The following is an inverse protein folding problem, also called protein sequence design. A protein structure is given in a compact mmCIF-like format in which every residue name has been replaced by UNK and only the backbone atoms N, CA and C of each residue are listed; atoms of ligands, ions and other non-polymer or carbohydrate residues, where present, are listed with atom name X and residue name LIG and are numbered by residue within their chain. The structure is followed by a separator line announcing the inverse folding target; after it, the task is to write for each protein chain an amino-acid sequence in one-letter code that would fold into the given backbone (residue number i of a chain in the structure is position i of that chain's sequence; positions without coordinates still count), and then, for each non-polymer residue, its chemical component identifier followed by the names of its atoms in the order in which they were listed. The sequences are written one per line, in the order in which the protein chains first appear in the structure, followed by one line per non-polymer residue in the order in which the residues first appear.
data_IF_978264973352
#
_entry.id   IF_978264973352
#
_cell.length_a   1.000
_cell.length_b   1.000
_cell.length_c   1.000
_cell.angle_alpha   90.00
_cell.angle_beta   90.00
_cell.angle_gamma   90.00
#
_symmetry.space_group_name_H-M   'P 1'
#
loop_
_entity.id
_entity.type
_entity.pdbx_description
1 polymer ?
#
# COMPACT_ATOMS: atom_id res chain seq x y z
N UNK A 1 19.34 -25.68 -23.52
CA UNK A 1 17.99 -26.79 -23.55
C UNK A 1 17.91 -26.98 -22.02
N UNK A 2 18.64 -28.05 -20.93
CA UNK A 2 18.66 -27.93 -19.72
C UNK A 2 17.79 -26.85 -18.95
N UNK A 3 17.69 -25.61 -19.09
CA UNK A 3 16.81 -24.42 -18.26
C UNK A 3 15.41 -24.77 -18.58
N UNK A 4 15.01 -24.95 -19.82
CA UNK A 4 13.93 -25.22 -20.65
C UNK A 4 13.45 -26.32 -20.11
N UNK A 5 13.62 -27.33 -20.02
CA UNK A 5 13.74 -28.69 -19.63
C UNK A 5 13.11 -28.95 -18.07
N UNK A 6 14.33 -28.39 -17.41
CA UNK A 6 13.73 -27.88 -15.95
C UNK A 6 12.70 -27.25 -15.38
N UNK A 7 12.70 -25.91 -16.57
CA UNK A 7 11.25 -24.67 -16.07
C UNK A 7 10.01 -26.10 -16.12
N UNK A 8 10.07 -26.41 -17.50
CA UNK A 8 8.86 -27.04 -17.85
C UNK A 8 8.43 -28.05 -17.11
N UNK A 9 8.91 -29.06 -16.40
CA UNK A 9 9.30 -30.46 -15.27
C UNK A 9 8.99 -29.65 -14.35
N UNK A 10 9.06 -28.98 -13.84
CA UNK A 10 8.48 -27.98 -12.45
C UNK A 10 7.14 -27.20 -12.33
N UNK A 11 7.51 -26.72 -13.69
CA UNK A 11 6.13 -26.33 -13.64
C UNK A 11 5.06 -26.90 -14.39
N UNK A 12 5.33 -28.34 -14.68
CA UNK A 12 4.20 -29.60 -14.85
C UNK A 12 3.91 -29.69 -13.48
N UNK A 13 4.70 -30.14 -12.44
CA UNK A 13 4.34 -30.74 -11.10
C UNK A 13 4.05 -29.59 -10.11
N UNK A 14 4.35 -28.11 -10.63
CA UNK A 14 3.23 -26.79 -9.87
C UNK A 14 2.16 -26.90 -9.97
N UNK A 15 2.05 -27.10 -11.68
CA UNK A 15 0.80 -27.02 -12.01
C UNK A 15 -0.06 -28.33 -11.45
N UNK A 16 -0.09 -29.37 -11.47
CA UNK A 16 -0.77 -30.98 -10.59
C UNK A 16 -0.87 -30.28 -9.62
N UNK A 17 0.18 -29.56 -8.66
CA UNK A 17 0.11 -29.55 -7.13
C UNK A 17 -1.02 -27.99 -7.07
N UNK A 18 -1.00 -27.04 -7.62
CA UNK A 18 -2.19 -26.03 -7.61
C UNK A 18 -3.47 -26.77 -7.98
N UNK A 19 -4.00 -27.28 -8.94
CA UNK A 19 -5.34 -28.03 -9.51
C UNK A 19 -5.88 -28.70 -8.55
N UNK A 20 -4.68 -29.65 -8.15
CA UNK A 20 -5.55 -30.60 -6.88
C UNK A 20 -5.91 -29.50 -5.75
N UNK A 21 -5.34 -28.81 -5.60
CA UNK A 21 -5.31 -27.95 -3.78
C UNK A 21 -6.77 -26.33 -4.53
N UNK A 22 -7.26 -26.65 -5.51
CA UNK A 22 -8.32 -25.68 -5.77
C UNK A 22 -8.97 -25.90 -5.32
N UNK A 23 -10.43 -24.75 -5.04
CA UNK A 23 -11.70 -24.90 -4.54
C UNK A 23 -12.90 -24.58 -5.21
N UNK A 24 -14.06 -25.16 -5.35
CA UNK A 24 -14.95 -24.12 -6.07
C UNK A 24 -14.73 -22.59 -5.14
N UNK A 25 -15.15 -21.50 -6.64
CA UNK A 25 -15.41 -20.33 -6.19
C UNK A 25 -13.89 -19.52 -6.28
N UNK A 26 -12.73 -20.65 -6.34
CA UNK A 26 -11.51 -20.10 -6.27
C UNK A 26 -11.38 -18.86 -7.66
N UNK A 27 -10.18 -17.33 -7.87
CA UNK A 27 -10.67 -16.50 -8.09
C UNK A 27 -10.52 -16.74 -9.87
N UNK A 28 -10.79 -16.85 -10.79
CA UNK A 28 -10.56 -17.51 -12.24
C UNK A 28 -9.71 -16.27 -12.73
N UNK A 29 -9.48 -15.40 -12.56
CA UNK A 29 -8.21 -14.16 -12.74
C UNK A 29 -7.12 -14.23 -12.32
N UNK A 30 -7.65 -14.71 -11.16
CA UNK A 30 -6.18 -15.21 -10.42
C UNK A 30 -5.37 -16.52 -11.03
N UNK A 31 -6.33 -17.40 -11.27
CA UNK A 31 -5.59 -18.72 -11.63
C UNK A 31 -5.00 -18.34 -13.01
N UNK A 32 -6.27 -17.84 -14.09
CA UNK A 32 -4.91 -17.39 -15.19
C UNK A 32 -3.81 -16.79 -15.19
N UNK A 33 -3.44 -15.38 -14.07
CA UNK A 33 -2.46 -14.61 -14.01
C UNK A 33 -1.48 -15.89 -13.04
N UNK A 34 -1.90 -16.98 -12.58
CA UNK A 34 -1.07 -18.05 -12.18
C UNK A 34 -0.16 -18.80 -13.50
N UNK A 35 -1.43 -19.25 -13.76
CA UNK A 35 -0.61 -20.22 -15.09
C UNK A 35 0.48 -19.57 -16.32
N UNK A 36 0.08 -18.01 -16.68
CA UNK A 36 1.05 -17.41 -17.29
C UNK A 36 2.06 -17.09 -16.94
N UNK A 37 2.42 -17.11 -15.59
CA UNK A 37 3.65 -16.81 -14.96
C UNK A 37 4.76 -18.17 -15.12
N UNK A 38 5.97 -17.09 -15.49
CA UNK A 38 7.45 -18.15 -15.76
C UNK A 38 7.45 -19.71 -15.21
N UNK A 39 7.66 -19.20 -14.03
CA UNK A 39 7.06 -20.39 -13.16
C UNK A 39 5.92 -19.96 -12.10
N UNK A 40 5.02 -21.05 -12.04
CA UNK A 40 3.76 -21.49 -11.19
C UNK A 40 3.72 -21.68 -10.45
N UNK A 41 3.03 -20.73 -9.48
CA UNK A 41 2.90 -21.00 -7.90
C UNK A 41 2.51 -21.84 -7.74
N UNK A 42 2.71 -23.05 -6.78
CA UNK A 42 2.45 -24.20 -6.38
C UNK A 42 1.36 -24.60 -5.62
N UNK A 43 0.84 -23.25 -5.03
CA UNK A 43 -0.37 -23.56 -4.42
C UNK A 43 -1.40 -22.39 -4.49
N UNK A 44 -2.54 -22.29 -3.88
CA UNK A 44 -3.48 -21.11 -4.02
C UNK A 44 -2.76 -20.13 -3.44
N UNK A 45 -2.61 -20.12 -2.29
CA UNK A 45 -2.16 -18.73 -1.42
C UNK A 45 -0.82 -18.26 -2.20
N UNK A 46 -0.14 -18.99 -2.75
CA UNK A 46 0.97 -18.50 -3.67
C UNK A 46 0.30 -17.92 -5.31
N UNK A 47 -0.43 -18.42 -5.45
CA UNK A 47 -0.97 -18.16 -6.82
C UNK A 47 -1.62 -16.17 -6.34
N UNK A 48 -2.55 -16.24 -5.54
CA UNK A 48 -3.40 -15.11 -4.35
C UNK A 48 -1.91 -13.93 -4.41
N UNK A 49 -1.05 -14.16 -3.87
CA UNK A 49 0.13 -13.52 -3.38
C UNK A 49 0.60 -12.94 -4.64
N UNK A 50 1.36 -13.67 -5.66
CA UNK A 50 1.89 -13.45 -7.08
C UNK A 50 1.03 -12.51 -7.79
N UNK A 51 -0.52 -13.18 -7.70
CA UNK A 51 -1.54 -11.85 -8.83
C UNK A 51 -1.36 -10.34 -8.16
N UNK A 52 -1.67 -10.36 -6.94
CA UNK A 52 -1.04 -8.56 -5.92
C UNK A 52 -0.09 -8.08 -6.16
N UNK A 53 0.96 -9.13 -5.98
CA UNK A 53 2.26 -8.28 -6.44
C UNK A 53 2.48 -7.65 -7.77
N UNK A 54 1.62 -8.07 -8.85
CA UNK A 54 1.87 -7.80 -10.22
C UNK A 54 0.80 -6.78 -10.25
N UNK A 55 -0.06 -6.44 -9.11
CA UNK A 55 -1.52 -5.81 -9.41
C UNK A 55 -1.20 -4.85 -8.34
N UNK A 56 -0.11 -3.92 -7.83
CA UNK A 56 0.27 -3.29 -6.80
C UNK A 56 -1.20 -2.04 -6.88
N UNK A 57 -1.27 -1.30 -7.94
CA UNK A 57 -2.59 -0.70 -7.86
C UNK A 57 -3.97 -0.81 -7.71
N UNK A 58 -4.23 -1.92 -8.04
CA UNK A 58 -5.29 -2.66 -7.44
C UNK A 58 -5.59 -3.08 -5.97
N UNK A 59 -3.74 -3.65 -5.78
CA UNK A 59 -4.04 -3.68 -4.28
C UNK A 59 -4.45 -2.30 -3.27
N UNK A 60 -3.57 -0.79 -3.76
CA UNK A 60 -4.00 -0.24 -3.12
C UNK A 60 -5.33 0.25 -3.13
N UNK A 61 -6.07 0.14 -4.23
CA UNK A 61 -7.77 0.74 -3.70
C UNK A 61 -8.57 -0.27 -3.09
N UNK A 62 -7.98 -1.70 -3.54
CA UNK A 62 -8.73 -2.28 -2.66
C UNK A 62 -8.11 -2.20 -0.97
N UNK A 63 -7.38 -2.19 -0.89
CA UNK A 63 -6.75 -2.08 0.72
C UNK A 63 -7.52 -0.86 1.37
N UNK A 64 -7.11 0.26 0.15
CA UNK A 64 -8.24 1.22 1.06
C UNK A 64 -9.92 1.29 1.15
N UNK A 65 -10.45 0.23 0.35
CA UNK A 65 -11.95 -0.01 0.15
C UNK A 65 -12.51 -0.34 1.37
N UNK A 66 -10.98 -1.37 1.48
CA UNK A 66 -11.42 -2.23 2.85
C UNK A 66 -11.58 -1.78 4.48
N UNK A 67 -10.73 -0.72 4.22
CA UNK A 67 -10.41 0.16 5.14
C UNK A 67 -11.50 1.39 5.22
N UNK A 68 -12.31 1.83 5.03
CA UNK A 68 -13.29 2.79 4.68
C UNK A 68 -14.58 1.91 4.87
N UNK A 69 -14.41 0.39 4.64
CA UNK A 69 -15.59 -0.28 4.96
C UNK A 69 -15.61 -0.91 6.84
N UNK A 70 -14.02 -0.71 7.39
CA UNK A 70 -14.35 -1.01 8.59
C UNK A 70 -13.95 -0.03 9.36
N UNK A 71 -13.59 1.15 9.28
CA UNK A 71 -13.38 2.35 9.64
C UNK A 71 -12.09 2.35 10.72
N UNK A 72 -11.93 3.38 11.45
CA UNK A 72 -11.00 3.13 12.59
C UNK A 72 -11.55 2.47 13.60
N UNK A 73 -10.79 1.88 14.68
CA UNK A 73 -11.27 1.71 15.89
C UNK A 73 -11.94 2.74 16.88
N UNK A 74 -12.99 2.39 17.28
CA UNK A 74 -13.22 3.99 18.75
C UNK A 74 -12.23 4.68 19.03
N UNK A 75 -11.92 5.98 19.49
CA UNK A 75 -11.18 6.17 20.02
C UNK A 75 -9.67 6.84 19.58
N UNK A 76 -9.54 5.79 18.00
CA UNK A 76 -8.10 6.01 17.37
C UNK A 76 -7.90 7.29 16.93
N UNK A 77 -7.67 7.69 17.28
CA UNK A 77 -6.43 9.00 16.29
C UNK A 77 -4.79 8.76 16.21
N UNK A 78 -4.57 9.48 14.97
CA UNK A 78 -3.44 9.09 14.26
C UNK A 78 -2.29 10.20 15.38
N UNK A 79 -1.53 9.47 15.72
CA UNK A 79 -0.19 9.34 16.31
C UNK A 79 0.99 8.74 15.76
N UNK A 80 1.92 9.67 16.23
CA UNK A 80 3.00 9.08 15.87
C UNK A 80 4.43 9.40 16.85
N UNK A 81 5.47 8.87 17.17
CA UNK A 81 6.64 8.83 18.40
C UNK A 81 7.15 7.35 18.66
N UNK A 82 6.77 5.88 17.93
CA UNK A 82 7.26 5.05 18.02
C UNK A 82 6.63 4.21 19.22
N UNK A 83 5.35 4.38 19.52
CA UNK A 83 5.11 3.54 20.71
C UNK A 83 4.99 2.31 20.64
N UNK A 84 4.59 1.42 21.00
CA UNK A 84 3.62 -0.22 20.50
C UNK A 84 2.59 -0.28 19.46
N UNK A 85 3.22 -0.22 18.46
CA UNK A 85 2.96 -0.58 17.05
C UNK A 85 2.37 0.89 16.69
N UNK A 86 2.67 1.93 17.11
CA UNK A 86 2.63 3.05 16.30
C UNK A 86 3.70 3.51 15.81
N UNK A 87 3.38 4.07 14.28
CA UNK A 87 4.48 4.84 13.40
C UNK A 87 5.74 5.78 14.29
N UNK A 88 6.38 5.49 13.99
CA UNK A 88 8.22 6.00 14.24
C UNK A 88 7.94 7.94 13.89
N UNK A 89 7.13 7.55 12.40
CA UNK A 89 7.05 9.11 12.07
C UNK A 89 5.90 9.56 11.04
N UNK A 90 5.56 10.48 10.87
CA UNK A 90 4.55 10.58 9.62
C UNK A 90 4.58 10.34 8.33
N UNK A 91 5.97 9.99 8.24
CA UNK A 91 6.38 9.19 7.05
C UNK A 91 5.29 7.88 6.32
N UNK A 92 5.41 7.09 7.76
CA UNK A 92 5.30 5.67 7.82
C UNK A 92 3.45 5.99 8.05
N UNK A 93 2.68 4.74 6.97
CA UNK A 93 1.33 4.90 6.64
C UNK A 93 0.39 4.86 8.16
N UNK A 94 -0.51 5.55 8.80
CA UNK A 94 -1.24 5.03 9.86
C UNK A 94 -2.21 3.92 9.91
N UNK A 95 -1.74 3.43 10.73
CA UNK A 95 -1.61 1.51 10.84
C UNK A 95 -2.77 1.27 12.45
N UNK A 96 -4.28 1.94 12.70
CA UNK A 96 -4.98 1.65 14.21
C UNK A 96 -4.70 -0.06 14.39
N UNK A 97 -4.60 -0.66 13.29
CA UNK A 97 -4.80 -2.27 13.82
C UNK A 97 -3.47 -3.11 13.70
N UNK A 98 -2.41 -2.14 13.77
CA UNK A 98 -1.21 -2.65 13.95
C UNK A 98 -0.94 -2.05 15.22
N UNK A 99 -1.25 -1.16 16.01
CA UNK A 99 -1.43 -0.74 17.36
C UNK A 99 -2.25 -1.69 18.27
N UNK A 100 -0.85 -2.77 19.85
CA UNK A 100 -1.69 -3.49 19.82
C UNK A 100 -2.96 -3.41 20.38
N UNK A 101 -3.13 -2.11 21.02
CA UNK A 101 -4.52 -1.70 22.23
C UNK A 101 -5.20 -2.44 20.92
N UNK A 102 -5.29 -1.85 19.83
CA UNK A 102 -6.23 -2.10 18.60
C UNK A 102 -6.20 -3.24 17.81
N UNK A 103 -5.41 -4.38 18.25
CA UNK A 103 -5.43 -5.19 17.28
C UNK A 103 -6.67 -5.93 17.16
N UNK A 104 -7.20 -5.97 15.92
CA UNK A 104 -8.39 -7.07 16.18
C UNK A 104 -8.64 -9.03 16.27
N UNK A 105 -7.49 -9.25 16.48
CA UNK A 105 -7.44 -10.89 16.98
C UNK A 105 -7.47 -11.50 15.79
N UNK A 106 -7.44 -12.82 15.86
CA UNK A 106 -7.56 -13.79 14.85
C UNK A 106 -8.49 -13.78 13.88
N UNK A 107 -7.84 -13.70 12.43
CA UNK A 107 -8.63 -13.91 11.42
C UNK A 107 -9.34 -12.82 10.82
N UNK A 108 -8.83 -11.52 11.14
CA UNK A 108 -8.95 -9.73 10.77
C UNK A 108 -7.65 -9.66 10.26
N UNK A 109 -7.78 -8.65 9.64
CA UNK A 109 -6.22 -7.97 9.13
C UNK A 109 -5.68 -7.04 9.69
N UNK A 110 -4.04 -6.65 10.03
CA UNK A 110 -3.64 -5.91 10.60
C UNK A 110 -3.22 -4.68 9.83
N UNK A 111 -4.09 -5.18 8.73
CA UNK A 111 -3.95 -3.00 7.65
C UNK A 111 -5.11 -2.33 7.63
N UNK A 112 -6.23 -3.20 6.91
CA UNK A 112 -7.44 -3.06 7.07
C UNK A 112 -8.41 -2.82 8.23
N UNK A 113 -8.35 -4.02 8.68
CA UNK A 113 -9.43 -4.54 10.28
C UNK A 113 -10.33 -5.59 9.56
N UNK A 114 -10.32 -5.69 8.26
CA UNK A 114 -11.22 -6.78 7.92
C UNK A 114 -11.44 -7.89 8.11
N UNK A 115 -12.47 -9.13 7.90
CA UNK A 115 -12.08 -10.55 7.74
C UNK A 115 -11.44 -10.93 6.71
N UNK A 116 -10.49 -11.82 7.27
CA UNK A 116 -9.57 -12.48 6.56
C UNK A 116 -9.88 -13.80 6.04
N UNK A 117 -10.37 -14.34 4.79
CA UNK A 117 -10.94 -15.71 4.54
C UNK A 117 -9.25 -16.16 3.57
N UNK A 118 -9.43 -17.64 3.30
CA UNK A 118 -8.81 -18.52 3.04
C UNK A 118 -8.08 -18.16 1.83
N UNK A 119 -6.63 -18.25 1.59
CA UNK A 119 -5.53 -17.57 0.88
C UNK A 119 -5.32 -16.56 1.37
N UNK A 120 -5.66 -16.04 1.89
CA UNK A 120 -5.54 -14.22 2.31
C UNK A 120 -6.41 -13.41 1.76
N UNK A 121 -7.61 -14.19 1.47
CA UNK A 121 -8.48 -13.54 0.62
C UNK A 121 -9.40 -12.31 1.24
N UNK A 122 -9.76 -11.21 0.89
CA UNK A 122 -10.96 -10.56 1.21
C UNK A 122 -12.12 -10.69 1.52
N UNK A 123 -12.78 -12.16 1.15
CA UNK A 123 -13.97 -12.17 0.70
C UNK A 123 -14.26 -13.63 1.06
N UNK A 124 -15.23 -14.14 1.71
CA UNK A 124 -15.32 -15.96 1.85
C UNK A 124 -15.84 -16.36 0.48
N UNK A 125 -14.93 -16.98 -0.19
CA UNK A 125 -15.01 -17.67 -1.52
C UNK A 125 -15.85 -18.75 -1.18
N UNK A 126 -15.32 -20.11 0.06
CA UNK A 126 -15.97 -21.04 -0.09
C UNK A 126 -17.52 -21.06 0.94
N UNK A 127 -18.10 -19.72 1.36
CA UNK A 127 -19.24 -20.05 1.82
C UNK A 127 -19.48 -20.18 3.16
N UNK A 128 -18.25 -20.36 3.82
CA UNK A 128 -18.49 -21.56 5.28
C UNK A 128 -18.77 -20.31 5.63
N UNK A 129 -18.85 -19.14 6.34
CA UNK A 129 -18.56 -18.34 6.62
C UNK A 129 -17.49 -18.38 7.42
N UNK A 130 -16.62 -18.59 7.37
CA UNK A 130 -15.53 -19.25 8.56
C UNK A 130 -14.52 -17.99 8.12
N UNK A 131 -14.02 -16.71 8.84
CA UNK A 131 -12.65 -16.57 8.86
C UNK A 131 -11.37 -17.43 9.32
N UNK A 132 -10.21 -17.09 8.89
CA UNK A 132 -9.06 -18.11 8.81
C UNK A 132 -8.72 -17.76 10.17
N UNK A 133 -8.68 -18.82 11.16
CA UNK A 133 -8.06 -18.41 12.61
C UNK A 133 -6.59 -17.93 12.90
N UNK A 134 -6.25 -18.35 11.54
CA UNK A 134 -4.52 -18.25 11.93
C UNK A 134 -3.79 -17.11 10.93
N UNK A 135 -4.96 -16.52 9.86
CA UNK A 135 -4.34 -15.39 9.09
C UNK A 135 -4.64 -14.14 9.97
N UNK A 136 -3.49 -12.80 10.12
CA UNK A 136 -3.78 -11.76 10.39
C UNK A 136 -3.82 -10.25 8.88
N UNK A 137 -3.79 -11.37 8.00
CA UNK A 137 -3.34 -10.59 6.78
C UNK A 137 -4.27 -10.69 5.68
N UNK A 138 -4.37 -9.78 4.88
CA UNK A 138 -4.72 -10.26 3.37
C UNK A 138 -3.54 -9.87 2.70
N UNK A 139 -3.73 -10.69 1.58
CA UNK A 139 -2.29 -10.70 0.81
C UNK A 139 -2.37 -9.77 -0.23
N UNK A 140 -3.38 -8.88 -0.47
CA UNK A 140 -3.57 -7.59 -1.01
C UNK A 140 -3.29 -6.11 0.02
N UNK A 141 -3.65 -6.32 1.08
CA UNK A 141 -3.32 -5.11 2.04
C UNK A 141 -1.81 -5.74 2.80
N UNK A 142 -0.70 -6.31 2.19
CA UNK A 142 -0.08 -6.63 2.18
C UNK A 142 0.65 -6.09 1.55
N UNK A 143 0.87 -6.19 -0.16
CA UNK A 143 1.38 -5.55 -1.21
C UNK A 143 0.58 -4.09 -1.21
N UNK A 144 -0.11 -3.68 -0.67
CA UNK A 144 -0.63 -1.68 -0.66
C UNK A 144 0.28 -1.90 0.47
N UNK A 145 0.26 -2.01 1.57
CA UNK A 145 1.19 -1.77 2.51
C UNK A 145 3.11 -1.71 2.16
N UNK A 146 3.36 -2.46 1.72
CA UNK A 146 4.38 -2.59 0.96
C UNK A 146 4.68 -1.14 -0.14
N UNK A 147 3.79 -1.07 -0.76
CA UNK A 147 3.56 0.38 -1.97
C UNK A 147 3.70 1.49 -1.13
N UNK A 148 2.45 1.58 -0.08
CA UNK A 148 2.83 2.95 0.62
C UNK A 148 4.16 3.21 1.47
N UNK A 149 4.66 1.77 2.08
CA UNK A 149 5.81 2.52 2.56
C UNK A 149 7.52 2.85 2.01
N UNK A 150 7.11 1.74 0.64
CA UNK A 150 8.33 2.00 -0.51
C UNK A 150 7.89 1.85 -2.12
N UNK A 151 6.91 3.35 -2.27
CA UNK A 151 6.44 3.48 -3.97
C UNK A 151 7.18 3.79 -4.77
N UNK A 152 8.53 3.62 -4.86
CA UNK A 152 9.90 3.97 -5.31
C UNK A 152 9.79 2.51 -5.98
N UNK A 153 9.67 1.98 -5.47
CA UNK A 153 10.10 0.03 -5.86
C UNK A 153 8.99 -0.18 -7.15
N UNK A 154 8.02 0.67 -7.30
CA UNK A 154 6.77 0.71 -8.00
C UNK A 154 6.61 1.51 -9.00
N UNK A 155 8.07 2.00 -9.73
CA UNK A 155 8.11 3.32 -10.52
C UNK A 155 7.27 2.80 -11.83
N UNK A 156 7.91 1.79 -12.12
CA UNK A 156 6.93 1.19 -13.68
C UNK A 156 5.66 1.33 -13.77
N UNK A 157 4.71 0.40 -12.42
CA UNK A 157 3.21 0.69 -12.47
C UNK A 157 2.44 2.25 -12.29
N UNK A 158 3.58 3.31 -11.54
CA UNK A 158 2.76 4.58 -11.79
C UNK A 158 3.38 5.53 -12.79
N UNK A 159 4.81 5.15 -13.42
CA UNK A 159 4.62 5.53 -15.29
C UNK A 159 3.30 5.32 -16.01
N UNK A 160 3.62 4.32 -15.90
CA UNK A 160 2.14 3.45 -16.69
C UNK A 160 1.18 4.21 -16.55
N UNK A 161 0.68 4.22 -15.05
CA UNK A 161 -0.83 4.99 -14.32
C UNK A 161 -0.67 7.17 -15.63
N UNK A 162 0.44 7.22 -15.33
CA UNK A 162 0.82 8.44 -15.72
C UNK A 162 0.88 8.57 -17.43
N UNK A 163 0.73 7.50 -18.24
CA UNK A 163 0.74 7.50 -19.56
C UNK A 163 2.59 8.04 -19.82
N UNK A 164 3.49 7.56 -18.87
CA UNK A 164 4.19 8.07 -19.19
C UNK A 164 4.96 9.51 -19.58
N UNK A 165 4.18 10.03 -19.01
CA UNK A 165 4.10 11.59 -18.72
C UNK A 165 4.60 12.03 -17.19
N UNK A 166 5.26 13.09 -16.91
CA UNK A 166 5.57 13.90 -16.16
C UNK A 166 4.31 14.81 -15.46
N UNK A 167 3.89 14.39 -14.60
CA UNK A 167 2.84 15.17 -13.53
C UNK A 167 3.02 16.67 -13.72
N UNK A 168 4.07 16.97 -13.32
CA UNK A 168 4.26 18.55 -13.25
C UNK A 168 4.28 19.78 -14.71
N UNK A 169 5.49 18.55 -16.13
CA UNK A 169 5.63 19.42 -16.95
C UNK A 169 5.07 18.69 -17.80
N UNK A 170 4.47 17.77 -17.93
CA UNK A 170 3.86 17.35 -19.11
C UNK A 170 4.77 16.45 -19.64
N UNK A 171 6.43 16.67 -20.21
CA UNK A 171 7.35 15.72 -20.45
C UNK A 171 7.44 14.66 -20.24
N UNK A 172 7.84 13.60 -21.23
CA UNK A 172 8.00 12.64 -21.34
C UNK A 172 9.18 12.04 -20.15
N UNK A 173 8.91 10.60 -18.92
CA UNK A 173 9.64 10.12 -17.73
C UNK A 173 10.22 9.76 -18.69
N UNK A 174 11.83 9.83 -18.39
CA UNK A 174 12.75 8.53 -18.59
C UNK A 174 13.29 7.97 -17.46
N UNK A 175 14.87 7.36 -18.10
CA UNK A 175 15.28 7.11 -16.78
C UNK A 175 15.62 8.24 -16.06
N UNK A 176 15.35 7.94 -14.47
CA UNK A 176 16.19 9.07 -13.68
C UNK A 176 14.42 9.76 -13.37
N UNK A 177 13.77 9.30 -13.84
CA UNK A 177 12.46 9.90 -13.00
C UNK A 177 12.26 9.49 -11.77
N UNK A 178 11.57 10.13 -11.08
CA UNK A 178 11.50 10.04 -9.42
C UNK A 178 9.96 10.12 -9.08
N UNK A 179 9.48 9.16 -7.74
CA UNK A 179 8.59 8.87 -7.17
C UNK A 179 8.38 10.35 -6.60
N UNK A 180 7.21 10.74 -6.21
CA UNK A 180 6.88 12.20 -5.21
C UNK A 180 5.54 12.33 -4.88
N UNK A 181 5.11 13.11 -3.82
CA UNK A 181 3.48 12.90 -3.40
C UNK A 181 3.85 14.04 -4.05
N UNK A 182 1.79 13.92 -4.06
CA UNK A 182 1.53 15.37 -5.03
C UNK A 182 1.33 16.46 -3.60
N UNK A 183 1.18 15.84 -2.61
CA UNK A 183 0.59 17.14 -1.15
C UNK A 183 1.97 15.96 -0.68
N UNK A 184 2.46 17.02 0.04
CA UNK A 184 3.67 16.77 0.66
C UNK A 184 3.24 15.86 2.38
N UNK A 185 3.62 15.26 2.39
CA UNK A 185 3.12 14.20 3.51
C UNK A 185 3.73 15.15 5.04
N UNK A 186 4.14 16.25 4.95
CA UNK A 186 4.62 17.07 6.26
C UNK A 186 3.48 18.24 6.43
N UNK A 187 2.43 18.50 5.54
CA UNK A 187 1.70 18.85 4.82
C UNK A 187 0.62 18.02 5.65
N UNK A 188 0.29 16.92 5.57
CA UNK A 188 -0.79 16.16 5.61
C UNK A 188 -0.88 16.12 6.75
N UNK A 189 0.46 16.17 7.61
CA UNK A 189 0.87 15.51 9.14
C UNK A 189 0.06 17.03 9.99
N UNK A 190 0.06 18.67 9.40
CA UNK A 190 0.29 19.24 10.02
C UNK A 190 -1.43 19.47 9.84
N UNK A 191 -1.89 19.44 8.35
CA UNK A 191 -3.35 20.02 8.26
C UNK A 191 -4.30 19.02 8.36
N UNK A 192 -4.21 17.80 7.34
CA UNK A 192 -4.75 16.65 7.64
C UNK A 192 -5.05 15.64 8.18
N UNK A 193 -4.44 15.93 9.31
CA UNK A 193 -4.31 14.52 10.47
C UNK A 193 -5.42 14.27 11.39
N UNK A 194 -6.08 15.36 11.63
CA UNK A 194 -7.54 14.48 12.24
C UNK A 194 -9.02 14.53 10.64
N UNK A 195 -8.83 13.76 9.89
CA UNK A 195 -9.61 13.40 8.59
C UNK A 195 -9.57 11.63 9.50
N UNK A 196 -10.79 11.66 9.08
CA UNK A 196 -10.92 9.66 9.11
C UNK A 196 -9.79 9.07 8.57
N UNK A 197 -9.23 7.83 9.70
CA UNK A 197 -8.36 7.07 8.84
C UNK A 197 -8.01 6.81 7.58
N UNK A 198 -9.11 5.91 7.37
CA UNK A 198 -9.45 5.67 5.88
C UNK A 198 -8.74 6.57 4.84
N UNK A 199 -9.28 7.64 4.87
CA UNK A 199 -9.24 8.96 4.13
C UNK A 199 -7.43 9.36 4.43
N UNK A 200 -6.84 9.47 5.58
CA UNK A 200 -5.81 9.66 5.33
C UNK A 200 -4.58 8.44 4.78
N UNK A 201 -4.94 7.45 4.66
CA UNK A 201 -4.16 6.33 3.85
C UNK A 201 -4.27 6.61 1.87
N UNK A 202 -5.19 7.67 1.56
CA UNK A 202 -4.92 8.17 0.29
C UNK A 202 -3.57 9.00 -0.11
N UNK A 203 -3.20 9.47 1.28
CA UNK A 203 -1.94 10.14 0.62
C UNK A 203 -0.33 9.20 0.80
N UNK A 204 -0.17 8.23 1.21
CA UNK A 204 0.65 7.42 1.08
C UNK A 204 0.22 6.43 -0.47
N UNK A 205 -0.97 6.18 -0.51
CA UNK A 205 -1.70 5.38 -1.85
C UNK A 205 -1.37 6.30 -3.30
N UNK A 206 -1.87 5.68 -4.54
CA UNK A 206 -1.91 6.18 -5.69
C UNK A 206 -2.88 6.97 -5.70
N UNK A 207 -3.35 7.85 -5.04
CA UNK A 207 -4.20 9.16 -5.16
C UNK A 207 -3.13 10.41 -5.01
N UNK A 208 -2.47 10.01 -3.99
CA UNK A 208 -1.44 11.07 -3.66
C UNK A 208 0.31 10.66 -4.38
N UNK A 209 0.28 9.68 -5.05
CA UNK A 209 1.78 9.36 -5.67
C UNK A 209 1.71 9.92 -6.84
N UNK A 210 3.06 10.44 -7.43
CA UNK A 210 2.93 11.20 -8.87
C UNK A 210 4.77 10.63 -9.20
N UNK A 211 4.65 10.89 -10.96
CA UNK A 211 6.29 10.84 -10.59
C UNK A 211 6.66 11.79 -11.52
N UNK A 212 7.90 12.10 -11.11
CA UNK A 212 8.40 13.63 -12.19
C UNK A 212 9.82 13.37 -12.60
N UNK A 213 9.76 14.22 -13.36
CA UNK A 213 11.12 13.89 -14.17
C UNK A 213 11.84 15.21 -13.29
N UNK A 214 13.34 15.38 -13.38
CA UNK A 214 13.99 15.74 -12.72
C UNK A 214 14.05 17.50 -12.71
N UNK A 215 13.47 17.86 -13.90
CA UNK A 215 13.05 19.34 -13.77
C UNK A 215 11.48 19.91 -12.76
N UNK A 216 10.66 18.81 -13.36
CA UNK A 216 9.27 18.34 -12.43
C UNK A 216 9.85 18.72 -10.88
N UNK A 217 11.01 17.78 -10.64
CA UNK A 217 11.53 17.67 -9.07
C UNK A 217 12.09 18.94 -8.64
N UNK A 218 13.14 19.47 -8.89
CA UNK A 218 13.88 20.68 -8.43
C UNK A 218 12.77 21.89 -8.29
N UNK A 219 11.28 21.80 -9.41
CA UNK A 219 10.34 22.69 -9.38
C UNK A 219 9.66 22.50 -8.03
N UNK A 220 9.27 21.49 -7.52
CA UNK A 220 8.68 21.04 -6.14
C UNK A 220 9.41 21.19 -5.06
N UNK A 221 10.69 20.73 -4.83
CA UNK A 221 11.53 20.94 -4.04
C UNK A 221 11.93 22.58 -3.44
N UNK A 222 11.79 23.10 -4.97
CA UNK A 222 11.25 24.61 -4.55
C UNK A 222 10.69 25.51 -4.08
N UNK A 223 9.32 25.14 -4.20
CA UNK A 223 8.00 25.38 -3.72
C UNK A 223 7.92 25.17 -2.49
N UNK A 224 8.14 23.65 -1.90
CA UNK A 224 8.48 23.40 -0.74
C UNK A 224 9.22 23.91 0.23
N UNK A 225 10.32 24.24 0.07
CA UNK A 225 11.12 25.17 0.54
C UNK A 225 11.01 26.02 1.08
N UNK A 226 10.09 26.65 -0.10
CA UNK A 226 9.62 28.28 0.18
C UNK A 226 8.61 28.26 1.41
N UNK A 227 7.70 27.07 1.03
CA UNK A 227 6.88 26.56 2.15
C UNK A 227 7.39 26.68 3.29
N UNK A 228 8.04 25.74 3.71
CA UNK A 228 8.80 25.36 4.66
C UNK A 228 9.45 26.22 5.05
N UNK A 229 9.83 27.55 4.74
CA UNK A 229 10.48 28.66 5.05
C UNK A 229 9.52 30.35 5.58
N UNK A 230 8.37 29.71 4.81
CA UNK A 230 7.37 30.80 5.04
C UNK A 230 6.39 30.64 6.52
N UNK A 231 6.68 28.99 6.97
CA UNK A 231 6.04 28.35 8.32
C UNK A 231 6.63 28.98 9.21
N UNK A 232 8.33 28.89 9.10
CA UNK A 232 9.44 28.72 9.97
C UNK A 232 8.96 30.48 9.99
N UNK A 233 8.86 31.25 9.76
CA UNK A 233 8.60 32.87 9.75
C UNK A 233 7.43 32.86 10.75
N UNK A 234 6.48 32.47 10.26
CA UNK A 234 4.89 32.80 10.52
C UNK A 234 5.27 32.10 12.32
N UNK A 235 6.04 30.36 12.71
CA UNK A 235 5.76 30.47 13.81
C UNK A 235 6.62 31.38 14.88
N UNK A 236 7.88 31.86 14.16
CA UNK A 236 8.36 33.07 14.53
C UNK A 236 7.85 34.17 15.12
N UNK A 237 7.04 34.63 14.32
CA UNK A 237 5.97 35.93 14.54
C UNK A 237 4.78 35.89 15.42
N UNK A 238 4.32 34.45 15.71
CA UNK A 238 3.25 33.68 16.43
C UNK A 238 3.64 33.52 17.84
N UNK A 239 5.16 33.02 18.40
CA UNK A 239 5.49 32.82 19.45
C UNK A 239 5.51 33.98 20.32
N UNK A 240 5.02 34.43 21.07
CA UNK A 240 5.84 36.42 21.96
C UNK A 240 6.85 35.73 23.02
N UNK A 241 7.63 36.56 23.25
CA UNK A 241 8.14 36.68 23.99
C UNK A 241 8.19 36.26 25.08
N UNK A 242 8.13 35.05 25.57
CA UNK A 242 7.87 34.52 27.11
C UNK A 242 9.31 33.96 27.50
N UNK A 243 10.20 35.44 27.46
CA UNK A 243 11.33 35.38 28.18
C UNK A 243 11.79 36.48 28.81
N UNK A 244 10.99 36.84 29.15
CA UNK A 244 11.11 38.35 30.42
C UNK A 244 10.48 38.16 31.14
N UNK A 245 10.60 37.44 31.93
CA UNK A 245 10.21 37.55 34.05
C UNK A 245 10.82 36.57 34.41
#
# INVERSE_FOLDING_TARGET
MATSEWRESRNAAARARLEKSLRPGFPAHVLHHALTRPLIPPTPSRAVASYWRHHVLRADRLARALAARTGAPEGWTWQVGGGEGRPASFRVPPAPYREDAHAPGPGACRVCGGAVFRFGWHRDLAGDGAPSRRAGWHAACVIAWEFWCAPSDHLKALKARQRHRCAVTGKRLLRGAEVDHCLPLYRVWREERDLPWPFLLGYWGAPNLQVVNRAGHVLKCREEADERAAMRRDALLIAPDDDLS
#
